data_IF_095165797700
#
_entry.id   IF_095165797700
#
_cell.length_a   1.000
_cell.length_b   1.000
_cell.length_c   1.000
_cell.angle_alpha   90.00
_cell.angle_beta   90.00
_cell.angle_gamma   90.00
#
_symmetry.space_group_name_H-M   'P 1'
#
loop_
_entity.id
_entity.type
_entity.pdbx_description
1 polymer ?
#
# COMPACT_ATOMS: atom_id res chain seq x y z
N UNK A 1 -1.58 12.30 36.81
CA UNK A 1 -1.53 11.25 35.42
C UNK A 1 -2.32 12.07 34.32
N UNK A 2 -1.29 11.70 33.05
CA UNK A 2 -1.72 12.06 32.33
C UNK A 2 -2.34 11.50 31.09
N UNK A 3 -3.37 12.06 30.73
CA UNK A 3 -4.47 11.12 30.02
C UNK A 3 -4.23 10.69 28.96
N UNK A 4 -3.93 9.33 28.06
CA UNK A 4 -3.84 9.06 26.85
C UNK A 4 -5.06 9.24 25.82
N UNK A 5 -4.31 10.83 25.48
CA UNK A 5 -5.20 11.16 23.90
C UNK A 5 -5.73 10.02 23.13
N UNK A 6 -7.24 10.02 22.64
CA UNK A 6 -7.93 9.03 22.01
C UNK A 6 -7.34 9.02 21.07
N UNK A 7 -6.06 8.91 20.28
CA UNK A 7 -5.42 8.86 18.98
C UNK A 7 -6.23 8.53 17.45
N UNK A 8 -7.37 7.63 17.80
CA UNK A 8 -8.25 7.17 16.74
C UNK A 8 -7.56 6.02 16.49
N UNK A 9 -8.31 5.06 15.61
CA UNK A 9 -7.80 3.38 15.15
C UNK A 9 -6.77 3.81 14.33
N UNK A 10 -6.28 3.20 13.91
CA UNK A 10 -4.83 2.24 12.44
C UNK A 10 -5.71 1.26 12.37
N UNK A 11 -5.59 1.07 10.62
CA UNK A 11 -6.04 0.10 9.84
C UNK A 11 -4.96 -0.06 8.99
N UNK A 12 -4.64 -1.45 8.81
CA UNK A 12 -3.98 -1.97 8.11
C UNK A 12 -4.64 -2.79 7.12
N UNK A 13 -4.27 -2.15 5.39
CA UNK A 13 -4.98 -2.63 4.27
C UNK A 13 -4.64 -4.08 4.20
N UNK A 14 -4.92 -5.02 3.73
CA UNK A 14 -4.86 -6.49 3.14
C UNK A 14 -6.07 -6.60 1.92
N UNK A 15 -5.43 -6.35 0.53
CA UNK A 15 -6.19 -6.36 -0.71
C UNK A 15 -5.58 -7.24 -1.59
N UNK A 16 -6.34 -7.73 -2.62
CA UNK A 16 -5.92 -8.65 -3.68
C UNK A 16 -5.36 -7.64 -4.99
N UNK A 17 -5.98 -5.98 -4.85
CA UNK A 17 -5.56 -5.26 -6.00
C UNK A 17 -5.49 -3.69 -5.50
N UNK A 18 -4.03 -3.27 -5.70
CA UNK A 18 -3.49 -2.20 -4.92
C UNK A 18 -4.09 -0.93 -5.18
N UNK A 19 -3.90 0.12 -5.12
CA UNK A 19 -4.19 1.30 -5.23
C UNK A 19 -3.93 1.81 -6.97
N UNK A 20 -4.58 2.27 -8.12
CA UNK A 20 -3.81 2.86 -9.03
C UNK A 20 -3.45 3.82 -9.26
N UNK A 21 -1.67 3.42 -9.89
CA UNK A 21 -1.05 4.52 -10.38
C UNK A 21 0.11 4.36 -9.48
N UNK A 22 0.36 3.32 -8.71
CA UNK A 22 1.13 3.22 -7.42
C UNK A 22 1.85 2.49 -7.95
N UNK A 23 3.56 3.01 -8.33
CA UNK A 23 4.43 1.91 -8.51
C UNK A 23 4.06 0.50 -8.25
N UNK A 24 3.79 -0.25 -7.14
CA UNK A 24 3.40 -1.24 -7.06
C UNK A 24 2.46 -1.94 -8.27
N UNK A 25 1.28 -1.60 -8.86
CA UNK A 25 0.49 -1.80 -9.50
C UNK A 25 0.64 -1.25 -11.12
N UNK A 26 1.95 -0.75 -11.22
CA UNK A 26 2.20 0.00 -13.27
C UNK A 26 3.07 -1.53 -13.37
N UNK A 27 2.48 -1.95 -14.58
CA UNK A 27 3.56 -3.07 -15.54
C UNK A 27 3.76 -2.30 -16.08
N UNK A 28 5.62 -2.75 -16.61
CA UNK A 28 6.32 -2.08 -17.98
C UNK A 28 7.16 -2.92 -18.33
N UNK A 29 6.04 -2.89 -19.41
CA UNK A 29 6.03 -4.59 -19.94
C UNK A 29 7.36 -5.04 -21.15
N UNK A 30 8.04 -3.01 -21.04
CA UNK A 30 9.09 -3.66 -22.07
C UNK A 30 10.79 -3.91 -20.56
N UNK A 31 10.16 -3.53 -19.08
CA UNK A 31 11.18 -4.15 -18.36
C UNK A 31 10.92 -5.55 -18.05
N UNK A 32 9.61 -5.57 -17.53
CA UNK A 32 9.13 -6.68 -15.99
C UNK A 32 7.98 -7.62 -16.57
N UNK A 33 8.32 -7.53 -18.25
CA UNK A 33 7.08 -8.95 -18.59
C UNK A 33 7.97 -9.89 -19.79
N UNK A 34 7.87 -11.33 -19.71
CA UNK A 34 8.52 -11.89 -20.17
C UNK A 34 7.72 -12.41 -21.73
N UNK A 35 6.34 -12.50 -21.15
CA UNK A 35 5.57 -12.59 -22.43
C UNK A 35 5.26 -11.89 -23.56
N UNK A 36 5.41 -12.53 -25.03
CA UNK A 36 5.00 -11.67 -26.31
C UNK A 36 4.31 -10.88 -26.30
N UNK A 37 2.55 -11.67 -25.87
CA UNK A 37 1.48 -10.89 -25.87
C UNK A 37 1.36 -9.53 -25.54
N UNK A 38 2.20 -9.51 -24.42
CA UNK A 38 2.27 -8.01 -23.93
C UNK A 38 2.93 -6.65 -24.73
N UNK A 39 3.85 -7.24 -25.61
CA UNK A 39 4.63 -6.02 -26.55
C UNK A 39 3.62 -5.06 -26.88
N UNK A 40 2.19 -5.19 -26.70
CA UNK A 40 1.43 -4.04 -27.64
C UNK A 40 1.21 -3.01 -26.63
N UNK A 41 1.16 -3.95 -24.89
CA UNK A 41 0.75 -2.56 -24.34
C UNK A 41 1.75 -1.74 -23.60
N UNK A 42 2.21 -0.56 -23.64
CA UNK A 42 3.84 -0.16 -23.15
C UNK A 42 3.16 -0.09 -21.12
N UNK A 43 2.24 -0.04 -21.14
CA UNK A 43 1.74 -0.24 -19.48
C UNK A 43 0.62 -0.27 -19.24
N UNK A 44 0.73 -0.92 -18.78
CA UNK A 44 -0.78 -1.76 -18.31
C UNK A 44 -0.88 -1.20 -16.40
N UNK A 45 -1.82 -0.86 -15.77
CA UNK A 45 -2.24 -0.26 -14.70
C UNK A 45 -3.25 -1.49 -14.19
N UNK A 46 -2.56 -1.83 -13.31
CA UNK A 46 -3.75 -3.25 -12.80
C UNK A 46 -4.29 -2.56 -11.27
N UNK A 47 -4.28 -1.28 -10.84
CA UNK A 47 -4.37 -1.16 -9.53
C UNK A 47 -6.39 -0.39 -9.74
N UNK A 48 -6.74 0.05 -8.93
CA UNK A 48 -8.13 0.26 -8.18
C UNK A 48 -7.95 1.88 -8.42
N UNK A 49 -8.67 2.86 -8.77
CA UNK A 49 -9.32 4.11 -8.72
C UNK A 49 -9.78 4.71 -7.67
N UNK A 50 -10.57 3.66 -7.18
CA UNK A 50 -11.48 3.79 -5.70
C UNK A 50 -10.55 3.78 -4.56
N UNK A 51 -9.34 2.69 -4.63
CA UNK A 51 -8.62 2.70 -3.79
C UNK A 51 -7.63 3.90 -3.33
N UNK A 52 -7.08 4.00 -4.68
CA UNK A 52 -5.97 5.33 -4.49
C UNK A 52 -7.15 6.69 -3.89
N UNK A 53 -8.37 6.97 -4.25
CA UNK A 53 -9.43 7.94 -3.74
C UNK A 53 -9.45 7.39 -2.42
N UNK A 54 -9.46 6.42 -1.72
CA UNK A 54 -9.85 6.19 -0.35
C UNK A 54 -8.16 6.37 -0.19
N UNK A 55 -7.23 6.32 0.15
CA UNK A 55 -5.72 6.72 0.01
C UNK A 55 -5.43 8.10 0.49
N UNK A 56 -5.73 8.96 -0.38
CA UNK A 56 -5.93 10.17 -1.08
C UNK A 56 -6.84 10.83 -0.57
N UNK A 57 -8.09 10.72 -0.21
CA UNK A 57 -8.85 11.48 0.51
C UNK A 57 -8.50 11.88 1.71
N UNK A 58 -8.48 13.22 1.65
CA UNK A 58 -8.30 13.45 3.62
C UNK A 58 -10.13 13.83 4.44
N UNK A 59 -10.19 13.40 5.53
CA UNK A 59 -10.74 13.40 6.34
C UNK A 59 -11.68 14.00 6.32
N UNK A 60 -13.13 14.22 5.84
CA UNK A 60 -14.49 15.35 5.38
C UNK A 60 -15.02 15.27 6.49
N UNK A 61 -14.95 16.51 7.13
CA UNK A 61 -15.87 16.94 8.54
C UNK A 61 -17.17 16.31 7.80
N UNK A 62 -17.96 15.66 8.21
CA UNK A 62 -19.71 15.84 8.88
C UNK A 62 -20.03 16.18 9.40
N UNK A 63 -20.60 17.93 9.23
CA UNK A 63 -21.47 18.73 10.63
C UNK A 63 -21.77 17.73 11.71
N UNK A 64 -20.83 18.27 13.14
CA UNK A 64 -21.05 18.10 13.91
C UNK A 64 -20.44 16.67 15.06
N UNK A 65 -19.90 15.83 13.95
CA UNK A 65 -19.14 14.88 14.61
C UNK A 65 -17.07 15.09 13.86
N UNK A 66 -16.21 15.21 14.71
CA UNK A 66 -14.72 15.11 14.05
C UNK A 66 -14.94 13.18 13.79
N UNK A 67 -14.65 13.30 11.97
CA UNK A 67 -14.98 12.13 11.89
C UNK A 67 -13.21 11.95 11.89
N UNK A 68 -12.27 11.21 12.78
CA UNK A 68 -11.05 10.99 12.47
C UNK A 68 -11.05 9.65 11.48
N UNK A 69 -11.22 9.65 10.10
CA UNK A 69 -10.94 8.38 9.66
C UNK A 69 -9.64 7.87 9.87
N UNK A 70 -9.56 6.49 10.06
CA UNK A 70 -8.63 6.01 10.54
C UNK A 70 -7.53 5.85 10.11
N UNK A 71 -6.46 6.40 10.53
CA UNK A 71 -5.09 6.39 9.75
C UNK A 71 -4.21 4.99 9.07
N UNK A 72 -4.36 5.08 8.07
CA UNK A 72 -3.89 3.55 7.31
C UNK A 72 -2.71 3.93 7.07
N UNK A 73 -1.38 2.83 7.77
CA UNK A 73 -0.10 2.99 7.90
C UNK A 73 0.45 2.16 6.96
N UNK A 74 0.01 0.90 6.66
CA UNK A 74 0.28 0.16 5.81
C UNK A 74 -1.17 -0.45 4.44
N UNK A 75 -0.16 -0.59 3.40
CA UNK A 75 -1.53 -1.74 2.53
C UNK A 75 -0.66 -2.73 1.60
N UNK A 76 -1.10 -4.17 2.11
CA UNK A 76 -0.57 -4.88 1.14
C UNK A 76 -1.55 -5.39 0.00
N UNK A 77 -1.14 -5.53 -0.91
CA UNK A 77 -1.70 -6.23 -2.07
C UNK A 77 -0.99 -7.28 -3.03
N UNK A 78 -1.32 -7.76 -4.01
CA UNK A 78 -1.17 -8.40 -4.93
C UNK A 78 -1.50 -8.35 -6.56
N UNK A 79 -2.08 -9.05 -7.21
CA UNK A 79 -2.24 -8.98 -8.71
C UNK A 79 -1.50 -8.27 -9.89
N UNK A 80 -0.70 -7.28 -9.62
CA UNK A 80 0.05 -7.19 -10.24
C UNK A 80 1.51 -7.76 -10.27
N UNK A 81 1.46 -8.67 -10.04
CA UNK A 81 2.53 -10.17 -10.02
C UNK A 81 3.90 -9.32 -9.91
N UNK A 82 4.70 -9.01 -11.14
CA UNK A 82 5.83 -8.34 -11.89
C UNK A 82 5.93 -6.88 -11.21
N UNK A 83 5.16 -6.21 -11.19
CA UNK A 83 5.22 -5.05 -10.02
C UNK A 83 5.43 -4.69 -8.49
N UNK A 84 6.34 -5.80 -8.10
CA UNK A 84 6.73 -6.12 -6.93
C UNK A 84 7.60 -4.78 -6.37
N UNK A 85 7.18 -4.42 -5.64
CA UNK A 85 7.53 -3.04 -4.73
C UNK A 85 7.01 -2.30 -3.65
N UNK A 86 8.05 -1.37 -2.83
CA UNK A 86 7.42 -0.31 -2.30
C UNK A 86 7.15 0.72 -2.72
N UNK A 87 6.03 1.55 -2.61
CA UNK A 87 5.52 2.63 -2.58
C UNK A 87 5.03 3.25 -1.98
N UNK A 88 5.01 4.77 -1.39
CA UNK A 88 4.56 5.24 -0.64
C UNK A 88 3.17 6.66 -1.00
N UNK A 89 1.87 6.28 -0.50
CA UNK A 89 0.63 7.29 -0.73
C UNK A 89 0.35 8.10 0.52
N UNK A 90 0.64 9.13 0.99
CA UNK A 90 0.40 9.79 1.70
C UNK A 90 0.68 9.20 2.93
N UNK A 91 -0.03 8.87 3.99
CA UNK A 91 0.47 8.66 4.86
C UNK A 91 0.42 6.97 4.90
N UNK A 92 0.21 6.01 3.81
CA UNK A 92 0.29 4.67 3.95
C UNK A 92 1.40 4.45 2.82
N UNK A 93 1.92 3.01 3.42
CA UNK A 93 3.30 2.47 2.88
C UNK A 93 2.37 1.41 1.81
N UNK A 94 3.02 1.26 0.74
CA UNK A 94 1.72 0.39 -0.10
C UNK A 94 3.13 -0.70 -0.76
N UNK A 95 2.50 -1.83 -0.36
CA UNK A 95 3.87 -2.85 -0.36
C UNK A 95 3.24 -3.99 -1.52
N UNK A 96 3.46 -4.70 -2.61
CA UNK A 96 3.49 -5.35 -3.25
C UNK A 96 4.84 -6.75 -3.14
N UNK A 97 4.47 -7.56 -2.36
CA UNK A 97 5.79 -8.63 -2.25
C UNK A 97 5.77 -9.34 -3.69
N UNK A 98 5.51 -9.23 -4.29
CA UNK A 98 5.18 -9.96 -6.04
C UNK A 98 4.72 -11.95 -5.42
N UNK A 99 4.61 -12.30 -7.08
CA UNK A 99 4.11 -13.39 -7.10
C UNK A 99 4.63 -15.00 -6.76
N UNK A 100 3.90 -15.48 -5.55
CA UNK A 100 4.37 -16.75 -5.02
C UNK A 100 5.07 -17.66 -5.83
N UNK A 101 4.65 -17.86 -7.02
CA UNK A 101 5.02 -18.46 -8.28
C UNK A 101 6.39 -18.00 -8.46
N UNK A 102 6.87 -16.87 -8.30
CA UNK A 102 8.19 -16.60 -8.91
C UNK A 102 8.98 -16.46 -7.66
N UNK A 103 8.46 -17.41 -6.88
CA UNK A 103 9.25 -17.37 -5.39
C UNK A 103 9.64 -16.18 -4.13
N UNK A 104 8.68 -15.36 -4.66
CA UNK A 104 8.64 -13.27 -4.07
C UNK A 104 7.69 -13.85 -2.61
N UNK A 105 8.72 -13.39 -1.67
CA UNK A 105 7.56 -12.90 -0.19
C UNK A 105 8.40 -11.49 0.22
N UNK A 106 7.68 -10.97 1.49
CA UNK A 106 7.51 -9.76 1.86
C UNK A 106 7.95 -9.82 3.72
N UNK A 107 8.71 -9.03 4.13
CA UNK A 107 8.98 -9.25 5.60
C UNK A 107 9.35 -7.67 6.04
N UNK A 108 7.61 -7.34 6.63
CA UNK A 108 6.98 -5.81 7.26
C UNK A 108 7.21 -5.59 8.54
N UNK A 109 7.99 -4.80 8.93
CA UNK A 109 8.25 -4.26 10.15
C UNK A 109 7.04 -2.85 10.67
N UNK A 110 6.16 -3.40 11.49
CA UNK A 110 5.74 -2.23 12.03
C UNK A 110 6.25 -1.96 13.78
N UNK A 111 6.49 -0.72 13.66
CA UNK A 111 7.10 0.21 14.96
C UNK A 111 6.02 0.99 15.37
N UNK A 112 5.72 0.62 16.97
CA UNK A 112 5.07 2.31 17.47
C UNK A 112 6.18 3.39 17.67
N UNK A 113 5.45 4.21 17.36
CA UNK A 113 6.33 5.35 17.66
C UNK A 113 6.37 6.04 18.96
N UNK A 114 7.46 6.42 19.44
CA UNK A 114 7.22 6.78 21.12
C UNK A 114 6.71 7.86 21.25
N UNK A 115 6.79 8.80 20.41
CA UNK A 115 6.46 10.66 20.55
C UNK A 115 4.60 10.34 20.25
N UNK A 116 4.27 10.07 18.90
CA UNK A 116 2.89 10.42 18.29
C UNK A 116 2.27 9.09 18.88
N UNK A 117 2.59 8.13 19.21
CA UNK A 117 2.18 6.92 19.83
C UNK A 117 1.38 6.04 18.48
N UNK A 118 1.60 6.12 17.28
CA UNK A 118 1.19 5.81 16.03
C UNK A 118 2.26 4.78 15.80
N UNK A 119 1.55 3.56 15.14
CA UNK A 119 2.28 2.58 14.18
C UNK A 119 2.63 3.28 12.78
N UNK A 120 3.97 2.98 12.52
CA UNK A 120 4.58 2.92 11.35
C UNK A 120 4.87 2.48 10.83
N UNK A 121 5.32 2.10 9.48
CA UNK A 121 6.50 0.96 8.56
C UNK A 121 7.70 1.58 9.06
N UNK A 122 8.71 0.28 9.37
CA UNK A 122 9.87 0.27 9.96
C UNK A 122 10.61 0.16 8.99
N UNK A 123 11.04 -1.37 8.71
CA UNK A 123 11.45 -1.75 7.58
C UNK A 123 10.46 -2.60 6.47
N UNK A 124 10.89 -2.67 5.38
CA UNK A 124 9.85 -4.16 4.39
C UNK A 124 11.16 -4.33 3.81
N UNK A 125 11.51 -5.45 3.69
CA UNK A 125 12.13 -6.50 2.82
C UNK A 125 11.78 -7.25 1.98
N UNK A 126 12.04 -7.47 1.00
CA UNK A 126 11.28 -8.19 -0.44
C UNK A 126 12.42 -9.53 -0.48
N UNK A 127 11.89 -10.44 -0.41
CA UNK A 127 12.76 -11.79 -0.77
C UNK A 127 12.25 -12.74 -1.38
N UNK A 128 13.16 -13.10 -2.26
CA UNK A 128 13.51 -13.87 -3.25
C UNK A 128 13.96 -15.15 -2.83
N UNK A 129 13.33 -16.50 -2.93
CA UNK A 129 14.06 -17.90 -2.31
C UNK A 129 14.58 -18.79 -3.99
#
# INVERSE_FOLDING_TARGET
MQEAVDKGDQVVFLTHSGPATSATTLIRTDVTEPDPIWKFYHHVNSGSPSFLDILRTPPKPTSGTPVTRPLIPLVLHGHSHWSRGVHRINASTVVNPGSFKDCAAGLIELKRDAESGEWKVGTVELIEF
#
